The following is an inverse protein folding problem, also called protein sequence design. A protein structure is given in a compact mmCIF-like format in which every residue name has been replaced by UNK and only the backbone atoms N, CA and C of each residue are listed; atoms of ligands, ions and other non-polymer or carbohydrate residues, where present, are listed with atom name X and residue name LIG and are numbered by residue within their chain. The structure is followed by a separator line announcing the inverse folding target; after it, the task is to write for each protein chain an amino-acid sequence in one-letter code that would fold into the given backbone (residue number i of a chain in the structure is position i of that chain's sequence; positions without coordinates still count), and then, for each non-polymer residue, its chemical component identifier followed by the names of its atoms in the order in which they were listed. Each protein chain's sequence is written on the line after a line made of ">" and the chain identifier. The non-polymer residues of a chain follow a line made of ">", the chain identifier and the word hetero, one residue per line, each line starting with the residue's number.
data_IF_521306295402
#
_entry.id   IF_521306295402
#
_cell.length_a   1.000
_cell.length_b   1.000
_cell.length_c   1.000
_cell.angle_alpha   90.00
_cell.angle_beta   90.00
_cell.angle_gamma   90.00
#
_symmetry.space_group_name_H-M   'P 1'
#
loop_
_entity.id
_entity.type
_entity.pdbx_description
1 polymer ?
#
# COMPACT_ATOMS: atom_id res chain seq x y z
N UNK A 1 -28.92 -5.67 3.94
CA UNK A 1 -28.24 -6.85 3.63
C UNK A 1 -27.12 -6.38 2.82
N UNK A 2 -27.93 -6.26 1.16
CA UNK A 2 -26.92 -5.27 0.01
C UNK A 2 -25.72 -4.07 0.86
N UNK A 3 -26.54 -3.24 1.58
CA UNK A 3 -25.42 -1.77 2.48
C UNK A 3 -24.50 -2.46 3.19
N UNK A 4 -24.60 -3.93 3.89
CA UNK A 4 -23.48 -4.00 4.66
C UNK A 4 -22.65 -5.28 3.55
N UNK A 5 -23.29 -5.47 2.61
CA UNK A 5 -22.43 -6.43 1.84
C UNK A 5 -21.03 -5.06 1.09
N UNK A 6 -21.85 -3.95 0.57
CA UNK A 6 -20.85 -2.91 0.17
C UNK A 6 -19.95 -2.57 0.94
N UNK A 7 -20.06 -2.83 2.56
CA UNK A 7 -19.13 -1.93 3.64
C UNK A 7 -18.10 -3.08 3.67
N UNK A 8 -18.37 -3.86 3.38
CA UNK A 8 -17.58 -5.44 3.77
C UNK A 8 -16.67 -5.70 2.31
N UNK A 9 -16.93 -5.14 0.97
CA UNK A 9 -16.43 -5.71 -0.06
C UNK A 9 -14.99 -4.85 -0.09
N UNK A 10 -13.83 -5.78 -0.05
CA UNK A 10 -12.13 -5.23 0.20
C UNK A 10 -11.87 -4.68 -0.97
N UNK A 11 -10.88 -4.46 -1.12
CA UNK A 11 -10.09 -3.69 -2.56
C UNK A 11 -9.01 -4.54 -3.07
N UNK A 12 -9.54 -5.16 -4.47
CA UNK A 12 -8.45 -6.29 -4.84
C UNK A 12 -7.25 -5.80 -4.58
N UNK A 13 -7.16 -4.53 -4.86
CA UNK A 13 -5.77 -4.45 -4.77
C UNK A 13 -4.43 -4.69 -3.64
N UNK A 14 -5.35 -3.96 -2.72
CA UNK A 14 -4.64 -3.87 -1.22
C UNK A 14 -5.23 -5.15 -0.52
N UNK A 15 -6.05 -6.03 -1.02
CA UNK A 15 -6.09 -7.09 -0.82
C UNK A 15 -5.23 -8.30 -1.34
N UNK A 16 -4.24 -8.41 -1.19
CA UNK A 16 -3.22 -8.92 -1.03
C UNK A 16 -1.86 -9.20 0.10
N UNK A 17 -1.61 -9.79 0.56
CA UNK A 17 -0.56 -9.84 1.76
C UNK A 17 0.55 -9.02 1.38
N UNK A 18 0.93 -8.90 0.32
CA UNK A 18 2.74 -7.70 -0.10
C UNK A 18 2.40 -6.16 0.37
N UNK A 19 1.24 -5.94 -0.82
CA UNK A 19 0.88 -4.95 -0.89
C UNK A 19 0.19 -4.31 0.16
N UNK A 20 -0.70 -4.63 0.89
CA UNK A 20 -1.00 -4.70 2.12
C UNK A 20 -0.32 -4.03 2.97
N UNK A 21 1.15 -4.55 3.11
CA UNK A 21 2.14 -4.49 3.90
C UNK A 21 3.15 -3.63 3.53
N UNK A 22 3.25 -3.03 2.27
CA UNK A 22 3.71 -1.90 1.27
C UNK A 22 3.28 -0.86 1.86
N UNK A 23 1.48 -0.57 1.47
CA UNK A 23 1.34 0.41 1.64
C UNK A 23 0.91 0.97 3.72
N UNK A 24 0.58 -0.16 4.42
CA UNK A 24 1.18 -0.09 5.69
C UNK A 24 2.51 0.59 6.09
N UNK A 25 3.07 0.02 5.51
CA UNK A 25 4.74 0.73 5.64
C UNK A 25 4.44 1.68 5.30
N UNK A 26 4.47 2.07 4.38
CA UNK A 26 4.64 3.78 3.71
C UNK A 26 3.46 4.84 4.49
N UNK A 27 2.26 4.51 4.28
CA UNK A 27 1.34 5.30 5.09
C UNK A 27 2.06 5.80 6.92
N UNK A 28 2.81 4.97 7.28
CA UNK A 28 3.52 4.81 8.56
C UNK A 28 4.75 5.83 8.72
N UNK A 29 5.72 5.99 7.98
CA UNK A 29 6.70 5.87 7.99
C UNK A 29 6.37 7.54 6.77
N UNK A 30 5.66 7.63 5.87
CA UNK A 30 5.66 8.35 4.98
C UNK A 30 6.24 8.44 4.09
N UNK A 31 7.16 7.64 3.85
CA UNK A 31 8.11 7.48 2.34
C UNK A 31 9.32 6.80 2.55
N UNK A 32 9.57 6.30 1.79
CA UNK A 32 10.46 5.27 1.62
C UNK A 32 11.49 5.05 -0.07
N UNK A 33 12.58 4.75 0.36
CA UNK A 33 13.15 3.73 -0.82
C UNK A 33 13.20 2.73 -1.02
N UNK A 34 13.49 1.95 -2.16
CA UNK A 34 12.86 0.76 -2.63
C UNK A 34 13.99 -0.36 -1.70
N UNK A 35 14.81 0.51 -1.40
CA UNK A 35 15.90 -0.39 -0.88
C UNK A 35 15.36 -0.75 0.69
N UNK A 36 14.93 0.35 1.22
CA UNK A 36 14.31 0.57 2.39
C UNK A 36 12.74 -0.68 2.56
N UNK A 37 12.36 -0.49 1.67
CA UNK A 37 10.96 -1.16 1.28
C UNK A 37 11.47 -2.87 1.17
N UNK A 38 12.52 -3.12 0.47
CA UNK A 38 12.98 -4.33 0.24
C UNK A 38 13.09 -5.18 1.67
N UNK A 39 14.24 -4.34 2.54
CA UNK A 39 14.72 -4.94 3.78
C UNK A 39 13.34 -5.27 4.70
N UNK A 40 12.85 -4.02 4.97
CA UNK A 40 11.52 -3.83 5.75
C UNK A 40 10.69 -5.25 5.63
N UNK A 41 10.40 -5.72 4.06
CA UNK A 41 9.30 -6.60 3.87
C UNK A 41 10.09 -8.27 3.64
N UNK A 42 11.45 -8.06 3.62
CA UNK A 42 11.86 -8.81 3.38
C UNK A 42 12.12 -10.33 2.01
N UNK A 43 11.58 -9.11 0.98
CA UNK A 43 11.13 -9.97 -0.25
C UNK A 43 12.34 -9.92 -1.12
N UNK A 44 12.37 -10.52 -2.48
CA UNK A 44 13.12 -10.21 -3.42
C UNK A 44 12.96 -8.83 -4.50
N UNK A 45 13.76 -8.10 -5.39
CA UNK A 45 13.41 -7.54 -5.66
C UNK A 45 12.47 -7.29 -7.06
N UNK A 46 12.68 -8.76 -7.74
CA UNK A 46 11.12 -8.93 -7.98
C UNK A 46 9.67 -8.58 -7.74
N UNK A 47 9.77 -9.14 -6.80
CA UNK A 47 8.56 -9.12 -5.70
C UNK A 47 7.90 -7.93 -5.53
N UNK A 48 9.17 -7.15 -4.92
CA UNK A 48 8.32 -6.03 -4.86
C UNK A 48 8.59 -4.69 -5.93
N UNK A 49 9.15 -5.35 -6.66
CA UNK A 49 9.06 -4.62 -8.27
C UNK A 49 7.55 -4.52 -9.22
N UNK A 50 7.29 -5.88 -8.66
CA UNK A 50 5.90 -6.25 -9.31
C UNK A 50 4.22 -5.71 -8.80
N UNK A 51 5.05 -5.84 -6.93
CA UNK A 51 3.68 -5.38 -6.67
C UNK A 51 4.13 -3.83 -6.68
N UNK A 52 4.94 -2.95 -6.60
CA UNK A 52 4.77 -1.61 -6.65
C UNK A 52 4.39 -1.24 -7.94
N UNK A 53 4.50 -1.97 -8.96
CA UNK A 53 4.02 -1.45 -10.45
C UNK A 53 2.37 -1.57 -10.67
N UNK A 54 1.83 -2.64 -9.66
CA UNK A 54 0.36 -2.67 -9.57
C UNK A 54 -0.50 -1.52 -8.80
N UNK A 55 0.54 -1.56 -7.55
CA UNK A 55 0.18 -0.13 -6.78
C UNK A 55 0.08 1.21 -7.47
N UNK A 56 1.34 1.55 -8.43
CA UNK A 56 1.10 2.57 -8.83
C UNK A 56 0.28 2.76 -10.32
N UNK A 57 0.12 1.34 -10.89
CA UNK A 57 -1.20 1.38 -11.73
C UNK A 57 -2.44 2.03 -11.39
N UNK A 58 -2.73 2.02 -10.08
CA UNK A 58 -4.04 1.69 -9.76
C UNK A 58 -3.70 3.35 -8.77
N UNK A 59 -2.99 3.84 -9.08
CA UNK A 59 -2.77 5.20 -8.16
C UNK A 59 -3.09 5.17 -6.87
N UNK A 60 -2.34 4.43 -6.64
CA UNK A 60 -2.08 4.31 -4.86
C UNK A 60 -1.16 4.47 -4.27
N UNK A 61 0.17 4.54 -5.32
CA UNK A 61 1.58 4.93 -4.63
C UNK A 61 2.27 5.95 -6.03
N UNK A 62 3.39 6.83 -5.60
CA UNK A 62 3.67 7.73 -6.45
C UNK A 62 5.41 7.42 -5.99
N UNK A 63 6.07 8.57 -6.75
CA UNK A 63 7.24 8.55 -6.87
C UNK A 63 8.20 9.56 -6.90
N UNK A 64 8.87 10.65 -6.23
CA UNK A 64 9.47 11.58 -6.73
C UNK A 64 11.33 11.36 -6.23
N UNK A 65 11.85 12.28 -7.03
CA UNK A 65 13.26 12.06 -6.65
C UNK A 65 13.64 13.23 -5.66
N UNK A 66 14.37 12.62 -5.21
CA UNK A 66 14.86 13.66 -4.11
C UNK A 66 16.69 13.88 -3.75
N UNK A 67 17.24 14.91 -4.42
CA UNK A 67 19.05 15.11 -4.54
C UNK A 67 19.32 15.10 -2.89
N UNK A 68 20.40 14.33 -2.83
CA UNK A 68 21.08 14.66 -1.64
C UNK A 68 22.48 14.18 -1.83
N UNK A 69 23.65 14.46 -1.42
CA UNK A 69 24.54 13.83 -0.87
C UNK A 69 25.39 13.31 -2.58
N UNK A 70 24.96 14.04 -3.52
CA UNK A 70 25.50 14.24 -4.98
C UNK A 70 24.47 13.03 -5.79
N UNK A 71 23.33 11.99 -5.28
CA UNK A 71 23.09 10.72 -5.92
C UNK A 71 21.45 10.94 -5.34
N UNK A 72 20.91 11.46 -6.87
CA UNK A 72 19.29 11.20 -6.86
C UNK A 72 18.70 10.07 -6.35
N UNK A 73 17.75 9.73 -5.32
CA UNK A 73 17.01 9.43 -5.02
C UNK A 73 15.74 9.20 -4.91
N UNK A 74 15.29 7.57 -5.39
CA UNK A 74 13.56 7.64 -5.45
C UNK A 74 13.07 6.96 -4.36
N UNK A 75 12.00 8.04 -4.46
CA UNK A 75 11.30 8.11 -3.06
C UNK A 75 9.84 7.18 -3.30
N UNK A 76 9.16 6.52 -2.56
CA UNK A 76 7.91 6.38 -2.49
C UNK A 76 7.26 6.34 -2.22
N UNK A 77 5.79 6.70 -2.00
CA UNK A 77 4.85 7.55 -1.14
C UNK A 77 3.47 7.16 -1.42
N UNK A 78 2.38 7.03 -0.46
CA UNK A 78 1.04 7.05 -0.57
C UNK A 78 0.58 8.09 -1.45
N UNK A 79 -0.30 8.07 -1.83
CA UNK A 79 -1.44 9.37 -2.80
C UNK A 79 -2.39 9.45 -1.76
N UNK A 80 -3.08 10.60 -1.88
CA UNK A 80 -3.91 10.99 -1.33
C UNK A 80 -5.20 9.76 -1.46
N UNK A 81 -5.14 9.47 -3.11
CA UNK A 81 -6.05 8.61 -2.89
C UNK A 81 -5.33 7.01 -2.67
N UNK A 82 -4.76 6.70 -2.40
CA UNK A 82 -4.25 5.59 -1.76
C UNK A 82 -4.50 5.39 -0.29
N UNK A 83 -4.11 6.55 0.40
CA UNK A 83 -4.40 6.57 1.88
C UNK A 83 -6.34 6.45 2.13
N UNK A 84 -6.82 7.32 1.42
CA UNK A 84 -8.32 6.76 1.89
C UNK A 84 -8.60 5.69 1.35
N UNK A 85 -8.17 4.80 0.24
CA UNK A 85 -8.23 3.69 -0.42
C UNK A 85 -7.72 2.74 0.88
N UNK A 86 -6.91 3.11 1.43
CA UNK A 86 -6.14 2.01 2.37
C UNK A 86 -7.10 1.77 3.94
N UNK A 87 -7.43 3.21 3.94
CA UNK A 87 -8.30 3.36 5.51
C UNK A 87 -9.89 2.97 5.38
N UNK A 88 -10.70 2.82 4.49
CA UNK A 88 -11.40 2.17 3.92
C UNK A 88 -11.21 0.72 3.93
N UNK A 89 -10.21 0.48 3.52
CA UNK A 89 -9.95 -1.21 3.11
C UNK A 89 -9.93 -1.86 4.52
N UNK A 90 -9.21 -0.95 5.75
CA UNK A 90 -9.07 -1.29 7.20
C UNK A 90 -10.18 -1.15 7.51
N UNK A 91 -11.01 -0.49 7.17
CA UNK A 91 -12.29 -0.02 8.12
C UNK A 91 -13.71 -1.34 7.68
N UNK A 92 -13.37 -1.42 6.02
CA UNK A 92 -13.87 -3.16 5.92
C UNK A 92 -13.74 -4.51 6.27
N UNK A 93 -12.54 -4.41 6.49
CA UNK A 93 -11.69 -5.50 7.56
C UNK A 93 -12.05 -5.79 8.66
N UNK A 94 -12.34 -4.69 9.59
CA UNK A 94 -13.04 -4.54 10.67
C UNK A 94 -14.14 -5.05 10.95
N UNK A 95 -14.65 -4.57 9.68
CA UNK A 95 -16.32 -4.94 9.95
C UNK A 95 -16.66 -6.34 9.56
N UNK A 96 -15.62 -7.04 8.59
CA UNK A 96 -16.00 -8.52 8.69
C UNK A 96 -15.63 -9.28 9.69
N UNK A 97 -14.84 -8.33 10.78
CA UNK A 97 -14.27 -9.22 12.07
C UNK A 97 -14.50 -9.19 13.08
N UNK A 98 -16.07 -8.76 12.72
CA UNK A 98 -16.82 -8.22 13.88
C UNK A 98 -18.28 -8.78 13.39
N UNK A 99 -18.08 -9.19 12.45
CA UNK A 99 -19.28 -10.48 12.12
C UNK A 99 -19.35 -11.67 12.75
N UNK A 100 -20.66 -11.72 13.03
CA UNK A 100 -21.25 -12.79 13.59
C UNK A 100 -21.31 -13.97 12.67
N UNK A 101 -20.52 -15.29 12.81
CA UNK A 101 -20.61 -16.54 11.88
C UNK A 101 -21.37 -17.77 12.56
#
# INVERSE_FOLDING_TARGET
>A
LTKNQADTVLDPVLHQPIRTRIVAFLVARGEATFTELKQALEITDGNLEAHMKKLKASGYITTHKQSGNGRPQTLYAVTSSGQAAFKKYIQSLQKLLNMEF
#
